data_IF_019800801499
#
_entry.id   IF_019800801499
#
_cell.length_a   1.000
_cell.length_b   1.000
_cell.length_c   1.000
_cell.angle_alpha   90.00
_cell.angle_beta   90.00
_cell.angle_gamma   90.00
#
_symmetry.space_group_name_H-M   'P 1'
#
loop_
_entity.id
_entity.type
_entity.pdbx_description
1 polymer ?
#
# COMPACT_ATOMS: atom_id res chain seq x y z
N UNK A 1 -28.75 3.22 -1.59
CA UNK A 1 -28.38 3.79 -2.13
C UNK A 1 -26.98 4.02 -1.20
N UNK A 2 -25.75 3.37 -0.98
CA UNK A 2 -25.42 3.05 0.55
C UNK A 2 -23.88 2.57 0.15
N UNK A 3 -23.60 1.96 -0.73
CA UNK A 3 -22.14 1.06 -1.27
C UNK A 3 -21.51 1.83 -1.66
N UNK A 4 -21.90 3.69 -2.56
CA UNK A 4 -21.01 3.95 -3.31
C UNK A 4 -20.49 5.12 -2.26
N UNK A 5 -20.97 5.66 -1.25
CA UNK A 5 -20.10 6.67 0.20
C UNK A 5 -19.15 5.74 0.55
N UNK A 6 -19.51 4.72 1.12
CA UNK A 6 -18.37 3.69 2.26
C UNK A 6 -17.13 3.27 1.76
N UNK A 7 -17.39 3.33 0.07
CA UNK A 7 -16.33 2.88 -0.79
C UNK A 7 -15.05 3.93 -1.37
N UNK A 8 -15.61 4.86 -1.06
CA UNK A 8 -14.49 6.24 -1.51
C UNK A 8 -13.92 6.41 -0.28
N UNK A 9 -14.14 6.41 0.78
CA UNK A 9 -13.72 6.51 2.30
C UNK A 9 -12.61 5.51 2.84
N UNK A 10 -12.63 4.38 1.72
CA UNK A 10 -11.57 3.32 2.05
C UNK A 10 -10.17 3.89 1.68
N UNK A 11 -10.45 3.86 0.50
CA UNK A 11 -9.02 4.77 -0.62
C UNK A 11 -8.53 5.73 -0.04
N UNK A 12 -9.11 6.74 0.26
CA UNK A 12 -8.71 8.01 1.01
C UNK A 12 -8.38 7.56 2.40
N UNK A 13 -8.79 6.96 2.91
CA UNK A 13 -8.48 6.58 4.26
C UNK A 13 -6.86 5.73 4.01
N UNK A 14 -6.67 4.80 3.29
CA UNK A 14 -5.40 4.53 3.27
C UNK A 14 -4.02 5.74 2.57
N UNK A 15 -4.33 6.46 1.28
CA UNK A 15 -3.95 7.57 1.13
C UNK A 15 -3.60 8.62 2.51
N UNK A 16 -4.58 8.82 3.41
CA UNK A 16 -4.27 9.25 4.37
C UNK A 16 -3.55 9.05 5.60
N UNK A 17 -3.63 7.65 5.62
CA UNK A 17 -2.37 7.03 6.63
C UNK A 17 -1.42 6.94 5.94
N UNK A 18 -0.89 7.07 4.88
CA UNK A 18 0.22 7.17 3.89
C UNK A 18 1.20 8.79 4.39
N UNK A 19 0.12 9.45 4.08
CA UNK A 19 0.30 11.26 4.31
C UNK A 19 0.88 11.30 5.94
N UNK A 20 -0.47 11.03 6.98
CA UNK A 20 -0.31 11.15 7.91
C UNK A 20 0.86 10.08 8.85
N UNK A 21 1.36 9.35 7.80
CA UNK A 21 2.18 8.11 8.63
C UNK A 21 1.91 7.60 10.00
N UNK A 22 0.64 7.11 10.14
CA UNK A 22 -0.59 6.71 10.80
C UNK A 22 0.03 4.93 10.76
N UNK A 23 0.37 4.12 10.44
CA UNK A 23 0.59 2.88 10.13
C UNK A 23 1.64 2.77 10.80
N UNK A 24 2.11 1.12 11.37
CA UNK A 24 2.89 0.43 12.08
C UNK A 24 4.26 -0.02 11.04
N UNK A 25 3.63 -0.62 9.67
CA UNK A 25 4.49 -0.70 9.05
C UNK A 25 4.32 -0.79 7.83
N UNK A 26 4.92 -0.84 6.58
CA UNK A 26 4.63 -1.29 5.14
C UNK A 26 5.25 -1.82 4.56
N UNK A 27 4.96 -3.38 3.76
CA UNK A 27 5.46 -4.23 3.03
C UNK A 27 5.05 -4.31 1.60
N UNK A 28 6.34 -5.04 0.87
CA UNK A 28 6.32 -5.27 -0.21
C UNK A 28 6.05 -6.56 -0.65
N UNK A 29 4.61 -7.03 -0.97
CA UNK A 29 4.76 -8.53 -1.14
C UNK A 29 4.65 -9.20 -2.69
N UNK A 30 5.30 -9.88 -2.96
CA UNK A 30 5.70 -10.30 -4.32
C UNK A 30 4.44 -11.71 -4.52
N UNK A 31 3.33 -11.86 -5.31
CA UNK A 31 2.30 -12.90 -5.69
C UNK A 31 2.76 -12.94 -7.10
N UNK A 32 3.29 -14.53 -7.34
CA UNK A 32 3.89 -14.60 -8.57
C UNK A 32 4.33 -13.61 -9.12
N UNK A 33 4.06 -12.72 -10.61
CA UNK A 33 4.40 -11.55 -11.23
C UNK A 33 4.09 -10.25 -10.30
N UNK A 34 3.19 -10.25 -9.55
CA UNK A 34 3.03 -9.25 -9.00
C UNK A 34 3.13 -8.34 -7.85
N UNK A 35 3.54 -7.39 -7.46
CA UNK A 35 3.95 -6.16 -6.76
C UNK A 35 2.41 -5.79 -5.84
N UNK A 36 2.52 -5.90 -4.61
CA UNK A 36 1.47 -5.24 -3.93
C UNK A 36 1.78 -4.62 -2.25
N UNK A 37 1.49 -3.44 -2.46
CA UNK A 37 1.47 -2.46 -1.30
C UNK A 37 1.12 -3.04 0.29
N UNK A 38 1.42 -3.61 1.34
CA UNK A 38 0.47 -3.99 2.37
C UNK A 38 1.07 -2.95 3.14
N UNK A 39 -0.29 -2.11 4.07
CA UNK A 39 -0.18 -1.68 5.37
C UNK A 39 -0.52 -2.04 6.20
N UNK A 40 0.26 -2.08 7.07
CA UNK A 40 0.12 -2.29 8.74
C UNK A 40 -0.35 -1.67 9.55
N UNK A 41 -1.31 -2.02 10.10
CA UNK A 41 -1.99 -1.06 11.56
C UNK A 41 -1.92 -1.50 13.21
N UNK A 42 -1.82 -1.39 13.83
CA UNK A 42 -1.78 -2.16 15.36
C UNK A 42 -2.32 -3.33 15.13
N UNK A 43 -3.53 -3.40 14.80
CA UNK A 43 -5.12 -4.64 15.02
C UNK A 43 -4.94 -5.36 13.67
N UNK A 44 -4.51 -4.93 12.34
CA UNK A 44 -5.05 -5.06 11.11
C UNK A 44 -4.35 -4.86 9.74
N UNK A 45 -4.26 -5.50 8.83
CA UNK A 45 -3.31 -4.90 7.40
C UNK A 45 -4.17 -4.80 6.44
N UNK A 46 -4.03 -4.19 5.28
CA UNK A 46 -5.07 -4.12 4.12
C UNK A 46 -3.72 -3.71 3.37
N UNK A 47 -4.16 -4.65 2.07
CA UNK A 47 -3.95 -4.47 0.80
C UNK A 47 -4.08 -2.98 0.32
N UNK A 48 -3.14 -2.46 -0.23
CA UNK A 48 -3.27 -0.68 -0.73
C UNK A 48 -4.56 -1.09 -2.13
N UNK A 49 -5.36 -0.19 -2.44
CA UNK A 49 -6.42 -0.36 -3.60
C UNK A 49 -6.41 1.05 -4.52
N UNK A 50 -6.67 0.70 -5.50
CA UNK A 50 -7.30 1.94 -5.95
C UNK A 50 -8.34 2.77 -5.62
N UNK A 51 -8.96 3.19 -6.39
CA UNK A 51 -10.12 4.43 -6.75
C UNK A 51 -11.26 3.79 -6.48
N UNK A 52 -11.21 2.31 -7.47
CA UNK A 52 -12.20 1.84 -7.65
C UNK A 52 -12.22 -0.04 -7.14
N UNK A 53 -11.29 0.30 -5.38
CA UNK A 53 -11.41 -0.73 -5.01
C UNK A 53 -10.81 -1.98 -5.38
N UNK A 54 -9.94 -1.79 -5.96
CA UNK A 54 -9.23 -3.37 -6.30
C UNK A 54 -7.86 -2.94 -5.67
N UNK A 55 -7.36 -4.31 -5.61
CA UNK A 55 -5.64 -4.38 -5.03
C UNK A 55 -4.95 -3.84 -5.76
N UNK A 56 -4.25 -2.73 -5.95
CA UNK A 56 -3.53 -1.79 -6.70
C UNK A 56 -1.81 -2.65 -7.37
N UNK A 57 -2.04 -3.63 -8.32
CA UNK A 57 -1.09 -3.79 -8.84
C UNK A 57 -0.01 -3.35 -9.52
N UNK A 58 1.36 -3.79 -9.15
CA UNK A 58 2.61 -3.61 -9.82
C UNK A 58 3.31 -4.33 -10.07
N UNK A 59 4.51 -4.05 -11.23
CA UNK A 59 5.26 -4.98 -11.89
C UNK A 59 6.30 -5.41 -11.32
N UNK A 60 7.06 -4.24 -10.49
CA UNK A 60 8.19 -4.24 -9.55
C UNK A 60 7.72 -3.37 -8.59
N UNK A 61 9.19 -3.86 -7.90
CA UNK A 61 8.58 -3.12 -6.43
C UNK A 61 9.05 -2.00 -6.12
N UNK A 62 9.90 -1.70 -7.74
CA UNK A 62 11.00 0.40 -7.41
C UNK A 62 9.73 0.86 -8.00
N UNK A 63 8.41 0.47 -8.62
CA UNK A 63 7.37 1.38 -8.86
C UNK A 63 6.83 1.50 -7.80
N UNK A 64 6.71 0.84 -6.79
CA UNK A 64 5.90 1.22 -5.32
C UNK A 64 6.54 2.09 -4.21
N UNK A 65 7.80 1.74 -4.35
CA UNK A 65 8.79 3.02 -3.60
C UNK A 65 9.24 4.14 -3.76
N UNK A 66 9.52 4.06 -5.55
CA UNK A 66 9.30 5.91 -6.67
C UNK A 66 7.93 6.55 -6.05
N UNK A 67 6.58 5.70 -6.04
CA UNK A 67 5.25 6.53 -5.80
C UNK A 67 5.23 7.16 -4.62
N UNK A 68 5.72 5.71 -3.53
CA UNK A 68 5.66 5.97 -2.19
C UNK A 68 6.90 7.10 -1.99
N UNK A 69 7.92 7.07 -1.99
CA UNK A 69 8.53 8.60 -2.14
C UNK A 69 8.14 9.69 -3.17
N UNK A 70 7.58 9.88 -4.05
CA UNK A 70 7.47 10.56 -5.06
C UNK A 70 6.08 11.50 -4.08
N UNK A 71 5.67 10.75 -3.79
CA UNK A 71 3.90 11.40 -2.99
C UNK A 71 3.49 11.52 -1.56
N UNK A 72 4.63 10.96 -1.00
CA UNK A 72 4.57 10.89 0.97
C UNK A 72 5.61 10.99 1.28
N UNK A 73 6.82 10.99 0.68
CA UNK A 73 8.21 10.81 1.40
C UNK A 73 8.66 9.40 2.29
N UNK A 74 8.20 8.73 1.61
CA UNK A 74 8.91 7.98 2.52
C UNK A 74 9.37 6.44 1.68
N UNK A 75 10.78 6.71 2.21
CA UNK A 75 11.96 5.91 1.87
C UNK A 75 11.89 4.20 1.19
N UNK A 76 12.43 3.49 0.67
CA UNK A 76 12.29 2.54 0.20
C UNK A 76 13.25 1.45 1.88
N UNK A 77 13.72 2.36 2.51
CA UNK A 77 14.51 1.61 3.41
C UNK A 77 13.75 1.39 4.60
N UNK A 78 12.42 2.25 4.29
CA UNK A 78 11.28 2.00 5.72
C UNK A 78 10.59 0.91 5.16
N UNK A 79 10.52 0.37 4.17
CA UNK A 79 9.93 -0.80 3.38
C UNK A 79 10.30 -2.45 4.37
N UNK A 80 9.64 -3.12 4.46
CA UNK A 80 9.57 -4.21 4.54
C UNK A 80 9.66 -4.82 3.00
N UNK A 81 10.75 -5.50 2.58
CA UNK A 81 10.78 -6.01 0.99
C UNK A 81 10.51 -7.47 1.03
N UNK A 82 9.81 -8.32 0.11
CA UNK A 82 10.00 -9.47 -0.10
C UNK A 82 11.12 -9.78 -0.03
N UNK A 83 11.97 -11.16 0.67
CA UNK A 83 12.66 -11.80 1.09
C UNK A 83 13.15 -12.72 -0.44
N UNK A 84 14.07 -12.62 -0.67
CA UNK A 84 14.68 -13.64 -1.73
C UNK A 84 15.28 -15.01 -1.15
N UNK A 85 14.56 -15.82 -1.25
CA UNK A 85 15.07 -16.86 -0.84
C UNK A 85 15.47 -17.11 -1.94
N UNK A 86 17.21 -17.57 -2.13
CA UNK A 86 17.98 -17.85 -2.94
C UNK A 86 18.32 -19.72 -3.18
#
# INVERSE_FOLDING_TARGET
>A
MGEKEENANTHETLIKSLRDKTYSSLEIKRIHRKCYLIIHFATYSRTFINRFERPKEYRHIWQISDWLKANFDIEKEQLKLPIRNS
#
